data_IF_060087658366
#
_entry.id   IF_060087658366
#
_cell.length_a   1.000
_cell.length_b   1.000
_cell.length_c   1.000
_cell.angle_alpha   90.00
_cell.angle_beta   90.00
_cell.angle_gamma   90.00
#
_symmetry.space_group_name_H-M   'P 1'
#
loop_
_entity.id
_entity.type
_entity.pdbx_description
1 polymer ?
#
# COMPACT_ATOMS: atom_id res chain seq x y z
N UNK A 1 -15.03 39.20 -5.50
CA UNK A 1 -13.98 38.50 -6.37
C UNK A 1 -13.75 37.32 -7.20
N UNK A 2 -13.72 36.91 -7.94
CA UNK A 2 -13.38 35.51 -8.61
C UNK A 2 -12.19 34.69 -8.04
N UNK A 3 -11.13 35.55 -7.60
CA UNK A 3 -9.98 35.53 -6.80
C UNK A 3 -9.49 35.19 -5.40
N UNK A 4 -10.72 35.38 -4.73
CA UNK A 4 -11.17 34.84 -3.60
C UNK A 4 -11.70 33.60 -3.05
N UNK A 5 -12.12 32.85 -4.52
CA UNK A 5 -12.39 31.31 -4.78
C UNK A 5 -11.50 30.85 -5.24
N UNK A 6 -10.04 31.13 -5.41
CA UNK A 6 -9.32 30.41 -6.14
C UNK A 6 -8.33 29.74 -4.71
N UNK A 7 -7.89 30.92 -3.40
CA UNK A 7 -7.65 30.45 -2.10
C UNK A 7 -8.14 29.24 -2.09
N UNK A 8 -9.26 28.92 -1.94
CA UNK A 8 -10.30 27.65 -1.47
C UNK A 8 -10.07 26.31 -2.58
N UNK A 9 -9.50 26.89 -3.82
CA UNK A 9 -9.45 25.66 -4.85
C UNK A 9 -7.79 25.20 -4.63
N UNK A 10 -7.20 25.80 -4.55
CA UNK A 10 -5.66 25.49 -4.11
C UNK A 10 -5.47 24.67 -2.88
N UNK A 11 -6.29 25.40 -1.53
CA UNK A 11 -6.14 24.23 -0.82
C UNK A 11 -7.13 23.05 -0.96
N UNK A 12 -8.31 22.78 -1.73
CA UNK A 12 -9.02 21.34 -1.80
C UNK A 12 -7.96 20.69 -3.09
N UNK A 13 -6.92 21.28 -3.59
CA UNK A 13 -5.83 20.70 -4.62
C UNK A 13 -4.89 20.18 -4.25
N UNK A 14 -4.08 20.70 -3.02
CA UNK A 14 -3.19 20.56 -2.40
C UNK A 14 -3.46 19.39 -1.45
N UNK A 15 -4.77 19.24 -0.87
CA UNK A 15 -5.47 18.66 0.05
C UNK A 15 -5.62 16.93 -0.61
N UNK A 16 -5.97 16.77 -1.91
CA UNK A 16 -6.20 15.90 -2.44
C UNK A 16 -4.79 15.44 -3.15
N UNK A 17 -4.04 16.21 -3.25
CA UNK A 17 -2.53 15.45 -3.56
C UNK A 17 -1.75 14.98 -2.66
N UNK A 18 -2.15 15.60 -2.01
CA UNK A 18 -1.27 14.67 -0.24
C UNK A 18 -2.13 13.74 -0.07
N UNK A 19 -3.60 13.69 0.04
CA UNK A 19 -3.87 12.35 -0.01
C UNK A 19 -4.00 10.86 -0.90
N UNK A 20 -3.24 11.87 -1.86
CA UNK A 20 -3.04 10.30 -3.12
C UNK A 20 -1.38 10.25 -2.83
N UNK A 21 -0.59 10.99 -2.49
CA UNK A 21 0.49 10.41 -2.26
C UNK A 21 0.78 10.26 -1.34
N UNK A 22 0.66 10.16 0.13
CA UNK A 22 1.14 9.82 1.24
C UNK A 22 0.89 8.46 1.38
N UNK A 23 -0.23 8.00 1.11
CA UNK A 23 0.12 6.69 1.32
C UNK A 23 0.98 5.51 0.99
N UNK A 24 2.01 6.04 0.12
CA UNK A 24 2.83 5.15 -0.75
C UNK A 24 4.35 4.88 0.10
N UNK A 25 4.80 6.29 0.49
CA UNK A 25 5.63 6.62 1.99
C UNK A 25 5.23 5.86 3.19
N UNK A 26 4.10 5.80 3.50
CA UNK A 26 3.45 5.10 5.08
C UNK A 26 3.31 3.49 4.21
N UNK A 27 2.76 3.02 3.46
CA UNK A 27 3.05 1.64 3.32
C UNK A 27 4.71 0.99 3.36
N UNK A 28 5.51 2.00 2.76
CA UNK A 28 7.29 1.27 2.69
C UNK A 28 7.58 1.20 4.15
N UNK A 29 6.98 2.83 4.76
CA UNK A 29 7.69 2.19 6.60
C UNK A 29 7.36 0.83 7.07
N UNK A 30 6.20 0.90 7.12
CA UNK A 30 5.35 -0.05 7.88
C UNK A 30 5.42 -1.74 7.06
N UNK A 31 5.34 -2.09 5.57
CA UNK A 31 5.62 -3.36 5.17
C UNK A 31 7.33 -3.43 4.27
N UNK A 32 7.98 -2.09 3.97
CA UNK A 32 9.03 -2.25 3.43
C UNK A 32 8.73 -2.20 1.67
N UNK A 33 7.43 -2.31 1.60
CA UNK A 33 6.80 -1.46 -0.24
C UNK A 33 5.94 -0.69 -0.16
N UNK A 34 6.23 -0.06 -1.43
CA UNK A 34 5.30 0.91 -1.80
C UNK A 34 4.11 0.42 -1.88
N UNK A 35 3.67 -0.53 -2.20
CA UNK A 35 2.11 -0.87 -2.65
C UNK A 35 1.82 -2.32 -1.72
N UNK A 36 0.56 -2.51 -1.14
CA UNK A 36 0.12 -3.28 -0.49
C UNK A 36 -0.32 -4.17 -1.36
N UNK A 37 -0.81 -5.23 -1.44
CA UNK A 37 -1.22 -6.15 -1.91
C UNK A 37 -2.77 -6.40 -2.12
N UNK A 38 -3.19 -6.23 -3.56
CA UNK A 38 -4.51 -6.54 -4.10
C UNK A 38 -5.52 -7.87 -3.27
N UNK A 39 -6.48 -7.32 -2.68
CA UNK A 39 -7.03 -8.53 -1.54
C UNK A 39 -8.50 -8.58 -2.65
N UNK A 40 -9.08 -8.02 -3.48
CA UNK A 40 -10.19 -7.98 -4.17
C UNK A 40 -10.82 -9.65 -4.36
N UNK A 41 -10.29 -10.56 -4.90
CA UNK A 41 -10.56 -11.94 -4.92
C UNK A 41 -10.05 -13.31 -3.98
N UNK A 42 -11.24 -13.60 -3.37
CA UNK A 42 -10.77 -15.10 -2.18
C UNK A 42 -9.89 -15.81 -2.45
N UNK A 43 -9.49 -15.95 -3.63
CA UNK A 43 -8.14 -16.69 -3.98
C UNK A 43 -6.79 -15.76 -3.30
N UNK A 44 -6.79 -14.53 -3.94
CA UNK A 44 -5.99 -14.00 -3.34
C UNK A 44 -5.90 -13.58 -1.86
N UNK A 45 -7.00 -13.46 -0.76
CA UNK A 45 -6.81 -13.85 0.37
C UNK A 45 -6.19 -15.03 1.52
N UNK A 46 -7.09 -16.31 0.10
CA UNK A 46 -5.91 -17.70 0.96
C UNK A 46 -4.24 -17.46 0.35
N UNK A 47 -4.51 -16.85 -0.67
CA UNK A 47 -2.60 -16.85 -0.94
C UNK A 47 -2.14 -16.04 0.08
N UNK A 48 -2.89 -14.98 0.25
CA UNK A 48 -1.95 -14.05 1.64
C UNK A 48 -2.06 -14.29 2.98
N UNK A 49 -3.25 -15.30 3.49
CA UNK A 49 -2.92 -15.97 4.70
C UNK A 49 -1.94 -17.18 4.52
N UNK A 50 -1.86 -18.00 3.49
CA UNK A 50 -0.82 -18.85 3.71
C UNK A 50 0.46 -18.19 3.79
N UNK A 51 0.92 -17.33 2.81
CA UNK A 51 1.64 -16.65 2.91
C UNK A 51 2.37 -16.54 4.56
N UNK A 52 1.31 -15.65 5.38
CA UNK A 52 1.69 -15.68 6.84
C UNK A 52 1.86 -16.72 7.55
N UNK A 53 1.15 -18.13 7.22
CA UNK A 53 1.32 -19.29 7.95
C UNK A 53 2.84 -19.35 7.50
N UNK A 54 3.29 -19.39 6.64
CA UNK A 54 4.41 -20.01 6.17
C UNK A 54 5.56 -18.83 6.81
N UNK A 55 5.79 -17.74 6.52
CA UNK A 55 6.65 -17.01 7.22
C UNK A 55 6.78 -15.82 8.27
N UNK A 56 5.20 -15.96 9.12
CA UNK A 56 4.90 -15.29 10.36
C UNK A 56 5.25 -13.64 9.88
N UNK A 57 5.00 -13.32 8.43
CA UNK A 57 4.70 -12.23 7.75
C UNK A 57 4.04 -11.77 6.46
N UNK A 58 2.77 -11.90 6.31
CA UNK A 58 2.53 -11.61 5.30
C UNK A 58 3.32 -11.15 3.44
N UNK A 59 4.48 -9.72 3.87
CA UNK A 59 5.04 -9.46 2.99
C UNK A 59 6.45 -9.76 3.26
N UNK A 60 7.26 -10.98 4.10
CA UNK A 60 8.55 -11.37 3.68
C UNK A 60 8.10 -12.78 2.41
N UNK A 61 9.17 -12.80 1.78
CA UNK A 61 8.86 -13.53 0.44
C UNK A 61 10.13 -14.37 1.06
N UNK A 62 9.63 -15.90 0.97
CA UNK A 62 10.42 -17.34 0.79
C UNK A 62 10.56 -17.58 -0.71
N UNK A 63 11.97 -17.26 -1.20
CA UNK A 63 12.21 -17.82 -2.73
C UNK A 63 12.14 -19.34 -2.39
N UNK A 64 13.19 -19.51 -3.40
CA UNK A 64 13.56 -21.03 -3.91
C UNK A 64 14.82 -21.99 -3.00
N UNK A 65 15.25 -20.56 -2.51
CA UNK A 65 16.47 -20.79 -1.40
C UNK A 65 15.77 -21.51 -0.07
N UNK A 66 14.87 -21.60 0.10
CA UNK A 66 14.13 -21.83 1.45
C UNK A 66 13.69 -23.31 1.45
N UNK A 67 14.04 -23.81 0.06
CA UNK A 67 13.66 -25.13 -0.37
C UNK A 67 14.89 -26.11 0.52
N UNK A 68 14.81 -27.10 1.23
CA UNK A 68 16.45 -28.28 1.76
C UNK A 68 16.10 -29.44 0.52
N UNK A 69 17.25 -29.61 0.06
CA UNK A 69 17.36 -30.30 -0.71
C UNK A 69 16.94 -31.75 0.22
#
# INVERSE_FOLDING_TARGET
MWYEYSYSGIIMCVGLWAMMHVPGPGNWLDTGRLNRRNLDLPSRCNLFKRDHRMTGNYYKISGIESIND
#
